data_IF_088208139215
#
_entry.id   IF_088208139215
#
_cell.length_a   1.000
_cell.length_b   1.000
_cell.length_c   1.000
_cell.angle_alpha   90.00
_cell.angle_beta   90.00
_cell.angle_gamma   90.00
#
_symmetry.space_group_name_H-M   'P 1'
#
loop_
_entity.id
_entity.type
_entity.pdbx_description
1 polymer ?
#
# COMPACT_ATOMS: atom_id res chain seq x y z
N UNK A 1 -16.53 -35.64 6.33
CA UNK A 1 -15.44 -34.81 6.82
C UNK A 1 -15.21 -33.55 6.19
N UNK A 2 -14.57 -32.80 7.53
CA UNK A 2 -14.94 -31.52 7.45
C UNK A 2 -13.31 -31.07 6.64
N UNK A 3 -13.34 -30.37 5.56
CA UNK A 3 -12.50 -29.59 4.66
C UNK A 3 -12.56 -28.03 5.86
N UNK A 4 -11.09 -28.05 6.34
CA UNK A 4 -10.83 -26.62 7.02
C UNK A 4 -10.85 -25.44 5.83
N UNK A 5 -11.63 -24.56 5.61
CA UNK A 5 -11.74 -23.47 4.72
C UNK A 5 -10.22 -22.86 5.26
N UNK A 6 -9.70 -22.28 4.26
CA UNK A 6 -8.56 -21.29 4.52
C UNK A 6 -9.23 -19.73 4.93
N UNK A 7 -8.45 -19.58 5.76
CA UNK A 7 -9.29 -18.38 6.66
C UNK A 7 -7.99 -17.32 6.15
N UNK A 8 -9.37 -16.21 5.92
CA UNK A 8 -8.93 -14.69 5.70
C UNK A 8 -7.61 -14.10 6.89
N UNK A 9 -6.31 -13.69 6.10
CA UNK A 9 -5.73 -13.39 7.15
C UNK A 9 -5.57 -11.77 6.86
N UNK A 10 -5.50 -10.73 8.29
CA UNK A 10 -5.84 -9.36 8.09
C UNK A 10 -4.24 -8.56 9.08
N UNK A 11 -4.29 -7.76 8.85
CA UNK A 11 -3.21 -6.75 9.81
C UNK A 11 -3.52 -5.28 9.89
N UNK A 12 -2.92 -4.73 10.66
CA UNK A 12 -3.59 -2.98 10.67
C UNK A 12 -2.12 -2.71 10.83
N UNK A 13 -1.78 -1.38 10.57
CA UNK A 13 -0.62 -0.66 11.08
C UNK A 13 -0.76 0.53 11.13
N UNK A 14 -0.67 1.40 12.11
CA UNK A 14 -1.13 2.59 12.73
C UNK A 14 0.51 3.33 13.05
N UNK A 15 0.45 4.64 12.51
CA UNK A 15 1.82 5.42 12.35
C UNK A 15 1.14 6.77 12.33
N UNK A 16 2.14 7.68 13.43
CA UNK A 16 2.09 9.43 13.14
C UNK A 16 2.69 9.58 12.31
N UNK A 17 2.73 10.88 11.74
CA UNK A 17 3.45 11.76 11.03
C UNK A 17 3.43 13.17 11.14
N UNK A 18 4.69 13.99 11.06
CA UNK A 18 3.98 15.30 11.21
C UNK A 18 3.93 16.07 10.43
N UNK A 19 3.89 15.67 9.14
CA UNK A 19 3.78 15.95 7.44
C UNK A 19 2.24 15.73 7.31
N UNK A 20 1.74 16.79 6.95
CA UNK A 20 0.59 16.55 6.10
C UNK A 20 -0.77 16.00 5.33
N UNK A 21 -1.90 15.43 5.54
CA UNK A 21 -2.49 14.49 5.27
C UNK A 21 -2.37 14.63 3.57
N UNK A 22 -2.50 15.85 3.24
CA UNK A 22 -2.53 16.28 1.62
C UNK A 22 -0.77 15.70 0.81
N UNK A 23 0.08 15.90 1.55
CA UNK A 23 1.49 15.50 1.54
C UNK A 23 1.50 14.42 1.35
N UNK A 24 1.39 13.50 2.60
CA UNK A 24 1.67 11.90 2.30
C UNK A 24 0.72 11.02 1.58
N UNK A 25 -0.87 12.15 1.19
CA UNK A 25 -1.47 11.23 0.39
C UNK A 25 -0.57 11.46 -1.78
N UNK A 26 -0.32 12.53 -1.90
CA UNK A 26 0.47 12.98 -2.79
C UNK A 26 1.33 12.23 -3.47
N UNK A 27 2.05 11.94 -2.18
CA UNK A 27 3.50 10.56 -2.50
C UNK A 27 3.05 9.46 -2.78
N UNK A 28 2.13 8.70 -2.12
CA UNK A 28 1.47 7.91 -2.06
C UNK A 28 0.84 7.24 -3.42
N UNK A 29 0.03 8.35 -3.85
CA UNK A 29 -0.59 8.42 -5.22
C UNK A 29 0.23 8.82 -6.81
N UNK A 30 1.39 9.22 -6.02
CA UNK A 30 2.21 9.36 -7.21
C UNK A 30 3.32 8.08 -7.66
N UNK A 31 2.78 7.06 -7.95
CA UNK A 31 3.43 5.43 -8.20
C UNK A 31 4.38 5.80 -8.77
N UNK A 32 4.91 6.86 -10.03
CA UNK A 32 5.75 6.57 -10.70
C UNK A 32 7.30 7.00 -9.97
N UNK A 33 7.31 8.25 -9.27
CA UNK A 33 7.66 8.44 -8.11
C UNK A 33 8.42 8.10 -6.77
N UNK A 34 7.54 6.68 -6.63
CA UNK A 34 8.16 5.97 -5.70
C UNK A 34 9.54 5.50 -5.07
N UNK A 35 10.35 5.56 -6.70
CA UNK A 35 11.86 5.06 -6.62
C UNK A 35 12.30 6.17 -5.86
N UNK A 36 12.09 7.25 -5.90
CA UNK A 36 13.04 8.26 -4.99
C UNK A 36 13.03 8.60 -3.91
N UNK A 37 12.14 7.91 -2.74
CA UNK A 37 12.20 7.56 -1.94
C UNK A 37 11.91 6.41 -1.12
N UNK A 38 11.32 5.07 -2.08
CA UNK A 38 11.48 3.83 -1.58
C UNK A 38 11.96 2.65 -2.45
N UNK A 39 13.78 2.49 -1.97
CA UNK A 39 14.73 1.80 -2.62
C UNK A 39 14.24 0.71 -3.11
N UNK A 40 13.28 0.04 -1.93
CA UNK A 40 13.05 -1.62 -2.40
C UNK A 40 12.35 -1.45 -4.11
N UNK A 41 11.33 -0.27 -4.47
CA UNK A 41 11.05 0.06 -5.60
C UNK A 41 11.77 0.23 -6.97
N UNK A 42 11.91 -0.37 -7.51
CA UNK A 42 13.38 -0.42 -8.79
C UNK A 42 12.74 0.60 -9.52
N UNK A 43 11.40 0.67 -9.95
CA UNK A 43 10.60 0.81 -11.21
C UNK A 43 9.25 0.88 -10.43
N UNK A 44 8.30 2.11 -10.78
CA UNK A 44 7.02 1.73 -10.76
C UNK A 44 6.45 2.70 -11.78
N UNK A 45 5.79 2.02 -12.65
CA UNK A 45 4.76 2.57 -13.81
C UNK A 45 3.52 1.99 -13.83
N UNK A 46 2.54 3.23 -14.40
CA UNK A 46 1.09 2.73 -14.68
C UNK A 46 1.03 2.24 -16.18
N UNK A 47 -0.09 1.25 -16.13
CA UNK A 47 -0.31 0.38 -17.24
C UNK A 47 -1.07 1.11 -18.48
N UNK A 48 -0.37 0.96 -19.37
CA UNK A 48 -1.23 1.61 -20.42
C UNK A 48 -2.74 1.34 -20.78
N UNK A 49 -3.17 0.91 -19.63
CA UNK A 49 -4.50 0.43 -20.05
C UNK A 49 -5.43 1.02 -18.24
N UNK A 50 -5.61 1.88 -18.42
CA UNK A 50 -6.13 2.34 -16.79
C UNK A 50 -7.47 3.18 -16.90
N UNK A 51 -8.90 2.91 -16.73
CA UNK A 51 -9.85 4.04 -16.85
C UNK A 51 -9.80 5.05 -15.91
N UNK A 52 -9.95 6.35 -16.05
CA UNK A 52 -10.41 7.72 -15.47
C UNK A 52 -11.01 6.82 -14.24
N UNK A 53 -10.98 7.81 -12.97
CA UNK A 53 -11.48 7.40 -12.13
C UNK A 53 -11.72 6.10 -11.23
N UNK A 54 -10.67 5.71 -10.91
CA UNK A 54 -10.02 4.10 -10.47
C UNK A 54 -10.33 3.39 -11.29
N UNK A 55 -9.59 2.19 -10.84
CA UNK A 55 -9.04 0.82 -11.23
C UNK A 55 -7.64 0.86 -12.24
N UNK A 56 -6.74 2.28 -11.87
CA UNK A 56 -6.04 2.51 -12.70
C UNK A 56 -4.65 1.31 -12.23
N UNK A 57 -4.08 0.67 -12.94
CA UNK A 57 -2.99 -0.57 -13.15
C UNK A 57 -1.85 -0.03 -13.18
N UNK A 58 -1.01 -0.16 -11.18
CA UNK A 58 0.59 0.42 -11.34
C UNK A 58 1.10 -1.09 -11.44
N UNK A 59 2.31 -0.96 -12.13
CA UNK A 59 3.61 -2.19 -12.19
C UNK A 59 4.66 -1.85 -11.21
N UNK A 60 4.56 -2.52 -9.71
CA UNK A 60 5.76 -2.13 -9.11
C UNK A 60 7.36 -3.02 -9.09
N UNK A 61 8.10 -2.97 -9.88
CA UNK A 61 9.47 -3.84 -9.99
C UNK A 61 10.14 -3.38 -8.89
N UNK A 62 9.75 -4.74 -7.48
CA UNK A 62 10.98 -4.59 -6.44
C UNK A 62 11.60 -6.15 -6.64
N UNK A 63 13.03 -5.86 -6.88
CA UNK A 63 14.07 -6.90 -6.94
C UNK A 63 13.67 -7.74 -8.54
N UNK A 64 13.80 -8.99 -8.92
CA UNK A 64 13.31 -9.51 -9.65
C UNK A 64 11.77 -9.81 -10.15
N UNK A 65 10.77 -9.44 -8.86
CA UNK A 65 9.38 -9.34 -9.42
C UNK A 65 8.93 -8.25 -9.83
N UNK A 66 7.93 -8.37 -10.23
CA UNK A 66 7.20 -7.29 -11.05
C UNK A 66 6.00 -7.40 -10.18
N UNK A 67 5.18 -6.31 -9.71
CA UNK A 67 4.00 -6.95 -8.72
C UNK A 67 2.67 -5.81 -9.15
N UNK A 68 1.63 -6.34 -9.87
CA UNK A 68 0.10 -5.72 -10.53
C UNK A 68 -0.29 -5.20 -9.31
N UNK A 69 -0.78 -4.01 -9.00
CA UNK A 69 -1.61 -3.70 -8.24
C UNK A 69 -2.37 -2.58 -8.82
N UNK A 70 -3.93 -2.72 -8.13
CA UNK A 70 -4.99 -2.01 -8.63
C UNK A 70 -5.28 -1.08 -7.94
N UNK A 71 -5.17 0.63 -8.63
CA UNK A 71 -6.03 1.00 -7.08
C UNK A 71 -7.38 1.17 -7.26
N UNK A 72 -8.12 0.76 -5.77
CA UNK A 72 -9.53 0.71 -5.81
C UNK A 72 -10.31 2.05 -5.21
N UNK A 73 -9.39 3.16 -4.99
CA UNK A 73 -10.38 4.26 -4.80
C UNK A 73 -9.09 5.04 -4.19
N UNK A 74 -9.66 6.54 -4.68
CA UNK A 74 -8.74 7.76 -4.26
C UNK A 74 -9.52 8.84 -4.06
N UNK A 75 -9.08 9.15 -2.40
CA UNK A 75 -9.84 10.70 -2.18
C UNK A 75 -8.72 11.40 -1.45
N UNK A 76 -8.53 12.28 -2.26
CA UNK A 76 -7.23 13.15 -1.69
C UNK A 76 -7.04 13.31 -0.30
N UNK A 77 -6.17 13.48 0.38
CA UNK A 77 -5.80 13.24 1.63
C UNK A 77 -6.29 12.73 2.63
N UNK A 78 -7.05 11.82 2.66
CA UNK A 78 -8.09 11.26 2.80
C UNK A 78 -7.97 9.72 3.07
N UNK A 79 -7.99 8.93 2.01
CA UNK A 79 -8.17 7.62 1.54
C UNK A 79 -7.30 7.17 0.28
N UNK A 80 -6.88 6.28 -0.02
CA UNK A 80 -6.37 5.84 -0.79
C UNK A 80 -6.47 3.82 -0.37
N UNK A 81 -6.84 2.82 -1.66
CA UNK A 81 -7.22 1.74 -1.50
C UNK A 81 -6.28 0.85 -2.65
N UNK A 82 -6.20 -0.46 -2.59
CA UNK A 82 -5.44 -0.98 -3.47
C UNK A 82 -5.39 -2.71 -3.58
N UNK A 83 -5.40 -3.32 -4.94
CA UNK A 83 -5.72 -4.69 -4.57
C UNK A 83 -3.92 -5.46 -5.25
N UNK A 84 -3.49 -6.29 -4.70
CA UNK A 84 -2.26 -7.08 -5.05
C UNK A 84 -3.09 -8.00 -6.14
N UNK A 85 -2.67 -7.79 -7.10
CA UNK A 85 -3.32 -9.12 -7.92
C UNK A 85 -1.88 -9.98 -8.77
N UNK A 86 -1.33 -9.85 -8.51
CA UNK A 86 -0.09 -11.13 -9.24
C UNK A 86 0.94 -11.27 -8.18
N UNK A 87 1.66 -11.79 -8.13
CA UNK A 87 3.07 -12.55 -7.86
C UNK A 87 2.71 -13.39 -6.52
N UNK A 88 2.58 -12.44 -5.47
CA UNK A 88 2.18 -13.66 -4.30
C UNK A 88 0.87 -14.70 -4.44
N UNK A 89 0.73 -16.18 -3.54
CA UNK A 89 0.10 -17.04 -3.81
C UNK A 89 -1.02 -16.60 -2.67
N UNK A 90 -1.89 -15.43 -2.75
CA UNK A 90 -3.07 -15.12 -2.37
C UNK A 90 -4.00 -14.38 -3.26
N UNK A 91 -5.53 -14.44 -2.66
CA UNK A 91 -6.60 -13.91 -3.68
C UNK A 91 -7.51 -12.85 -2.76
N UNK A 92 -7.58 -11.99 -3.12
CA UNK A 92 -9.21 -11.45 -2.49
C UNK A 92 -8.17 -10.25 -2.07
N UNK A 93 -7.08 -9.92 -2.23
CA UNK A 93 -6.01 -8.90 -1.55
C UNK A 93 -6.96 -7.42 -1.64
N UNK A 94 -6.89 -6.75 -0.46
CA UNK A 94 -6.95 -5.27 -0.74
C UNK A 94 -6.43 -4.66 0.78
N UNK A 95 -6.23 -3.68 0.45
CA UNK A 95 -5.37 -2.77 1.35
C UNK A 95 -6.04 -1.03 1.70
N UNK A 96 -6.43 -0.89 2.53
CA UNK A 96 -7.07 0.52 2.67
C UNK A 96 -6.01 1.59 3.41
N UNK A 97 -5.38 2.89 2.72
CA UNK A 97 -4.78 3.55 3.79
C UNK A 97 -5.48 4.92 4.07
N UNK A 98 -5.63 5.56 5.51
CA UNK A 98 -6.56 6.26 5.86
C UNK A 98 -5.64 7.42 6.26
N UNK A 99 -6.03 8.54 6.08
CA UNK A 99 -5.14 9.97 6.84
C UNK A 99 -6.13 10.65 7.66
N UNK A 100 -5.71 10.94 8.63
CA UNK A 100 -6.36 11.77 9.54
C UNK A 100 -5.59 12.91 10.44
N UNK A 101 -6.13 13.82 9.93
CA UNK A 101 -5.03 14.62 10.10
C UNK A 101 -5.80 15.23 11.91
N UNK A 102 -4.76 15.48 12.32
CA UNK A 102 -4.73 16.70 13.98
C UNK A 102 -3.59 17.36 13.87
N UNK A 103 -3.82 18.15 15.13
CA UNK A 103 -3.22 19.37 15.91
C UNK A 103 -1.62 19.27 15.56
N UNK A 104 -1.02 18.09 15.59
CA UNK A 104 0.24 17.66 15.89
C UNK A 104 0.97 16.90 13.88
N UNK A 105 -0.03 17.24 13.42
CA UNK A 105 -0.12 16.43 11.72
C UNK A 105 -0.84 15.40 11.52
N UNK A 106 -0.36 13.87 11.36
CA UNK A 106 -1.56 12.90 10.62
C UNK A 106 -1.25 11.29 11.68
N UNK A 107 -2.52 10.76 11.37
CA UNK A 107 -2.20 9.35 11.78
C UNK A 107 -2.91 9.05 10.57
N UNK A 108 -1.69 7.82 10.18
CA UNK A 108 -1.88 6.62 9.39
C UNK A 108 -2.65 5.52 9.57
N UNK A 109 -3.47 5.28 8.76
CA UNK A 109 -3.97 3.55 9.66
C UNK A 109 -3.59 2.71 8.45
N UNK A 110 -3.41 1.99 8.08
CA UNK A 110 -2.83 1.03 7.26
C UNK A 110 -3.92 -0.69 7.19
N UNK A 111 -4.48 -0.81 6.64
CA UNK A 111 -5.18 -2.02 6.50
C UNK A 111 -4.89 -3.20 5.56
N UNK A 112 -4.87 -4.57 5.88
CA UNK A 112 -4.68 -5.20 4.74
C UNK A 112 -5.34 -6.87 4.65
N UNK A 113 -5.63 -7.12 3.98
CA UNK A 113 -6.68 -8.66 4.25
C UNK A 113 -6.69 -9.22 2.98
N UNK A 114 -6.27 -10.31 2.98
CA UNK A 114 -6.01 -11.32 1.68
C UNK A 114 -6.49 -12.62 2.19
N UNK A 115 -6.78 -14.04 1.36
CA UNK A 115 -6.89 -15.09 1.62
C UNK A 115 -5.95 -15.87 0.77
N UNK A 116 -5.04 -16.84 1.47
CA UNK A 116 -4.41 -17.23 1.11
C UNK A 116 -4.51 -18.84 -0.09
N UNK A 117 -3.76 -19.00 -1.38
CA UNK A 117 -3.91 -19.84 -1.86
C UNK A 117 -3.88 -21.19 -1.55
N UNK A 118 -3.00 -21.11 -0.42
CA UNK A 118 -2.64 -22.51 -0.08
C UNK A 118 -2.73 -22.62 1.61
N UNK A 119 -3.18 -23.74 1.88
CA UNK A 119 -3.40 -24.07 3.65
C UNK A 119 -1.91 -23.83 4.50
N UNK A 120 -2.32 -23.16 5.44
CA UNK A 120 -0.63 -23.53 5.80
C UNK A 120 0.32 -22.28 5.71
N UNK A 121 -0.21 -21.39 4.44
CA UNK A 121 0.75 -20.17 4.49
C UNK A 121 0.49 -18.83 4.69
N UNK A 122 -0.42 -18.65 5.35
CA UNK A 122 -1.19 -17.88 5.76
C UNK A 122 -0.84 -16.65 6.77
N UNK A 123 0.08 -17.30 7.83
CA UNK A 123 0.52 -17.04 8.68
C UNK A 123 1.92 -16.05 8.23
N UNK A 124 2.83 -17.31 7.46
CA UNK A 124 3.86 -16.24 6.62
C UNK A 124 3.69 -15.19 5.99
N UNK A 125 3.14 -15.59 4.86
CA UNK A 125 2.30 -14.25 3.97
C UNK A 125 1.60 -12.99 4.69
N UNK A 126 1.04 -13.19 5.70
CA UNK A 126 1.02 -11.92 6.48
C UNK A 126 2.34 -11.14 6.98
N UNK A 127 3.20 -12.27 7.90
CA UNK A 127 4.23 -11.45 8.25
C UNK A 127 4.86 -10.62 7.25
N UNK A 128 5.48 -11.15 5.96
CA UNK A 128 5.99 -10.74 5.18
C UNK A 128 5.46 -9.52 4.17
N UNK A 129 4.18 -9.55 3.97
CA UNK A 129 3.63 -8.40 3.76
C UNK A 129 3.14 -7.11 4.68
N UNK A 130 3.26 -7.51 5.88
CA UNK A 130 3.08 -6.51 6.89
C UNK A 130 4.40 -6.00 7.00
N UNK A 131 5.57 -6.68 6.89
CA UNK A 131 7.02 -5.88 6.90
C UNK A 131 7.33 -5.12 5.38
N UNK A 132 6.89 -5.71 4.07
CA UNK A 132 7.20 -4.90 3.29
C UNK A 132 5.95 -3.57 3.42
N UNK A 133 4.77 -3.89 3.80
CA UNK A 133 4.18 -2.60 4.27
C UNK A 133 4.67 -1.57 5.11
N UNK A 134 4.86 -1.94 6.00
CA UNK A 134 5.77 -1.04 7.01
C UNK A 134 6.92 -0.27 6.45
N UNK A 135 7.85 -1.02 5.28
CA UNK A 135 8.71 -0.33 4.93
C UNK A 135 8.56 0.19 4.48
N UNK A 136 7.23 0.99 3.46
CA UNK A 136 6.96 1.32 2.69
C UNK A 136 6.32 2.45 3.28
N UNK A 137 5.32 2.57 3.94
CA UNK A 137 5.14 3.42 5.30
C UNK A 137 5.91 4.26 5.89
N UNK A 138 7.07 3.65 6.36
CA UNK A 138 8.14 4.40 6.78
C UNK A 138 8.58 4.98 5.81
N UNK A 139 9.21 5.10 4.53
CA UNK A 139 9.54 5.40 3.73
C UNK A 139 9.08 6.50 3.46
N UNK A 140 7.35 6.60 3.29
CA UNK A 140 6.62 7.15 2.94
C UNK A 140 6.59 8.82 3.93
N UNK A 141 6.59 8.36 4.93
CA UNK A 141 7.06 9.37 6.19
C UNK A 141 7.88 10.08 6.00
N UNK A 142 9.09 9.73 6.00
CA UNK A 142 10.04 9.81 5.90
C UNK A 142 10.63 11.06 4.74
N UNK A 143 9.75 10.72 3.70
CA UNK A 143 9.73 11.09 2.47
C UNK A 143 8.78 12.60 2.91
N UNK A 144 7.63 12.64 3.10
CA UNK A 144 6.70 13.66 3.54
C UNK A 144 7.16 14.20 4.75
N UNK A 145 7.83 14.43 5.87
CA UNK A 145 8.56 15.16 6.37
C UNK A 145 9.62 15.51 5.90
N UNK A 146 10.25 15.20 4.77
CA UNK A 146 11.39 15.85 4.38
C UNK A 146 11.04 17.26 3.18
N UNK A 147 10.04 17.32 3.10
CA UNK A 147 9.48 18.34 2.11
C UNK A 147 8.99 19.10 3.06
N UNK A 148 9.32 20.77 1.88
CA UNK A 148 8.68 22.32 2.95
C UNK A 148 7.76 21.85 3.11
N UNK A 149 7.25 22.68 4.20
CA UNK A 149 6.00 22.46 5.01
C UNK A 149 5.25 23.48 3.73
N UNK A 150 3.99 23.11 3.20
CA UNK A 150 3.27 24.60 2.30
C UNK A 150 2.34 25.49 3.48
N UNK A 151 2.85 26.56 3.27
CA UNK A 151 3.17 27.87 4.00
C UNK A 151 1.15 28.22 3.66
#
# INVERSE_FOLDING_TARGET
>A
MLVASVQEQRFDIELASSAGADQLFALLADAPGWPAWFRPARRVRWSSTHPAGGGAVRLVTIGPLTVRERVLAEEPGRHHAYSIETVFPMRDHRADVWFTADQTGTLIRWNSSFTPKFRGTGGLLRIGLKFGVQQLAQALIAAAEALPRSS
#
